data_IF_249697296965
#
_entry.id   IF_249697296965
#
_cell.length_a   1.000
_cell.length_b   1.000
_cell.length_c   1.000
_cell.angle_alpha   90.00
_cell.angle_beta   90.00
_cell.angle_gamma   90.00
#
_symmetry.space_group_name_H-M   'P 1'
#
loop_
_entity.id
_entity.type
_entity.pdbx_description
1 polymer ?
#
# COMPACT_ATOMS: atom_id res chain seq x y z
N UNK A 1 19.60 2.27 -20.52
CA UNK A 1 18.22 1.71 -21.66
C UNK A 1 17.30 1.89 -20.92
N UNK A 2 15.76 2.65 -21.57
CA UNK A 2 14.83 2.60 -20.59
C UNK A 2 14.12 1.19 -20.74
N UNK A 3 13.91 0.75 -19.34
CA UNK A 3 12.76 -0.50 -19.49
C UNK A 3 11.89 -0.85 -20.41
N UNK A 4 11.40 -1.74 -20.82
CA UNK A 4 10.60 -2.13 -21.58
C UNK A 4 8.75 -1.70 -21.21
N UNK A 5 9.13 -1.48 -20.05
CA UNK A 5 7.69 -1.32 -19.34
C UNK A 5 7.19 0.34 -19.46
N UNK A 6 8.42 1.38 -19.37
CA UNK A 6 8.67 2.72 -19.75
C UNK A 6 8.56 3.43 -21.15
N UNK A 7 8.94 2.07 -22.16
CA UNK A 7 8.43 2.47 -23.73
C UNK A 7 6.85 2.49 -23.85
N UNK A 8 6.51 1.44 -22.91
CA UNK A 8 5.09 0.79 -23.12
C UNK A 8 4.16 1.76 -22.55
N UNK A 9 4.54 3.01 -21.46
CA UNK A 9 3.60 3.83 -20.55
C UNK A 9 3.92 4.48 -21.47
N UNK A 10 5.02 5.00 -22.13
CA UNK A 10 5.10 6.10 -23.22
C UNK A 10 4.09 6.45 -24.75
N UNK A 11 4.33 4.96 -24.58
CA UNK A 11 3.56 4.83 -26.02
C UNK A 11 2.07 4.85 -25.93
N UNK A 12 1.56 4.02 -24.43
CA UNK A 12 0.11 4.59 -24.28
C UNK A 12 -0.72 6.04 -24.06
N UNK A 13 0.53 6.65 -23.68
CA UNK A 13 0.44 7.68 -23.20
C UNK A 13 -0.05 8.59 -24.33
N UNK A 14 0.81 9.23 -25.09
CA UNK A 14 1.15 9.24 -26.85
C UNK A 14 -0.31 9.01 -27.68
N UNK A 15 -0.66 7.61 -27.65
CA UNK A 15 -1.52 6.71 -28.18
C UNK A 15 -2.97 7.44 -27.38
N UNK A 16 -2.98 7.73 -26.38
CA UNK A 16 -4.34 8.43 -25.65
C UNK A 16 -4.35 9.61 -25.86
N UNK A 17 -3.12 10.61 -26.16
CA UNK A 17 -3.15 11.76 -25.85
C UNK A 17 -3.84 11.97 -27.43
N UNK A 18 -3.45 11.35 -28.51
CA UNK A 18 -4.02 11.48 -29.89
C UNK A 18 -5.57 11.02 -30.20
N UNK A 19 -5.98 9.92 -29.35
CA UNK A 19 -7.23 9.35 -29.60
C UNK A 19 -8.04 10.55 -29.10
N UNK A 20 -7.99 11.32 -27.29
CA UNK A 20 -8.10 12.25 -27.33
C UNK A 20 -8.65 13.56 -28.06
N UNK A 21 -7.33 13.57 -28.86
CA UNK A 21 -7.00 15.08 -30.05
C UNK A 21 -8.55 14.35 -31.02
N UNK A 22 -8.39 13.77 -31.25
CA UNK A 22 -9.51 13.12 -32.69
C UNK A 22 -10.63 13.33 -31.92
N UNK A 23 -10.86 12.35 -31.07
CA UNK A 23 -12.49 12.38 -30.36
C UNK A 23 -12.63 13.74 -30.15
N UNK A 24 -11.89 14.81 -29.05
CA UNK A 24 -12.48 15.73 -28.85
C UNK A 24 -12.55 15.92 -27.23
N UNK A 25 -13.15 17.16 -26.40
CA UNK A 25 -12.95 17.59 -25.44
C UNK A 25 -14.52 16.93 -24.99
N UNK A 26 -15.87 17.37 -25.11
CA UNK A 26 -16.83 16.46 -24.58
C UNK A 26 -16.70 15.44 -24.71
N UNK A 27 -16.69 13.83 -26.04
CA UNK A 27 -16.15 12.80 -25.99
C UNK A 27 -15.53 12.38 -25.10
N UNK A 28 -14.38 12.83 -24.49
CA UNK A 28 -13.28 12.18 -23.70
C UNK A 28 -14.06 12.13 -22.31
N UNK A 29 -14.64 13.66 -22.04
CA UNK A 29 -15.57 13.67 -20.51
C UNK A 29 -16.83 12.88 -20.56
N UNK A 30 -17.17 13.14 -21.65
CA UNK A 30 -18.42 11.80 -21.57
C UNK A 30 -17.71 10.77 -21.36
N UNK A 31 -16.80 10.02 -21.75
CA UNK A 31 -16.43 9.02 -21.68
C UNK A 31 -15.91 8.70 -19.89
N UNK A 32 -14.91 9.94 -19.48
CA UNK A 32 -15.18 9.29 -18.20
C UNK A 32 -16.30 9.43 -17.40
N UNK A 33 -17.51 10.71 -17.61
CA UNK A 33 -18.02 10.59 -16.81
C UNK A 33 -18.77 9.17 -16.94
N UNK A 34 -18.83 8.51 -17.88
CA UNK A 34 -19.67 7.37 -18.07
C UNK A 34 -19.09 5.78 -17.57
N UNK A 35 -17.80 6.16 -17.58
CA UNK A 35 -16.80 5.33 -16.46
C UNK A 35 -17.07 5.22 -14.90
N UNK A 36 -16.96 6.65 -14.89
CA UNK A 36 -17.34 6.73 -13.31
C UNK A 36 -19.03 6.32 -13.19
N UNK A 37 -20.20 6.25 -14.12
CA UNK A 37 -21.25 5.95 -13.39
C UNK A 37 -21.52 4.14 -13.40
N UNK A 38 -20.42 3.89 -14.72
CA UNK A 38 -20.45 2.48 -14.54
C UNK A 38 -19.52 1.50 -13.28
N UNK A 39 -18.89 2.22 -12.65
CA UNK A 39 -18.09 2.23 -11.41
C UNK A 39 -19.56 2.37 -10.17
N UNK A 40 -20.10 3.66 -10.16
CA UNK A 40 -21.01 3.48 -9.07
C UNK A 40 -21.99 2.56 -9.29
N UNK A 41 -22.52 1.72 -10.62
CA UNK A 41 -23.27 0.90 -10.82
C UNK A 41 -23.21 -0.91 -10.07
N UNK A 42 -21.66 -0.53 -10.56
CA UNK A 42 -20.81 -2.05 -9.91
C UNK A 42 -21.23 -2.45 -8.68
N UNK A 43 -21.14 -1.97 -7.60
CA UNK A 43 -21.27 -2.54 -6.01
C UNK A 43 -22.44 -3.16 -6.22
N UNK A 44 -23.53 -3.18 -6.83
CA UNK A 44 -25.25 -3.53 -6.90
C UNK A 44 -25.11 -4.52 -7.93
N UNK A 45 -24.86 -4.44 -9.46
CA UNK A 45 -24.77 -5.08 -10.38
C UNK A 45 -23.84 -6.77 -10.21
N UNK A 46 -22.78 -6.14 -9.52
CA UNK A 46 -21.71 -7.38 -9.70
C UNK A 46 -21.99 -8.37 -8.25
N UNK A 47 -22.80 -8.24 -7.34
CA UNK A 47 -23.11 -9.18 -6.59
C UNK A 47 -24.10 -10.16 -7.18
N UNK A 48 -25.16 -9.11 -7.85
CA UNK A 48 -26.61 -10.17 -8.86
C UNK A 48 -25.69 -11.01 -9.65
N UNK A 49 -24.83 -10.82 -10.71
CA UNK A 49 -24.01 -11.58 -11.37
C UNK A 49 -23.94 -12.56 -10.78
N UNK A 50 -22.75 -12.68 -9.87
CA UNK A 50 -21.90 -13.25 -9.06
C UNK A 50 -22.79 -14.39 -8.52
N UNK A 51 -24.02 -13.81 -8.21
CA UNK A 51 -25.23 -15.08 -7.65
C UNK A 51 -25.53 -16.15 -8.87
N UNK A 52 -25.72 -15.69 -10.16
CA UNK A 52 -26.09 -16.08 -11.44
C UNK A 52 -25.41 -17.15 -11.96
N UNK A 53 -24.18 -17.05 -11.43
CA UNK A 53 -22.75 -17.66 -11.79
C UNK A 53 -22.44 -18.83 -10.88
N UNK A 54 -22.14 -20.26 -11.44
CA UNK A 54 -21.82 -21.79 -10.63
C UNK A 54 -20.82 -21.22 -9.78
N UNK A 55 -20.09 -22.15 -9.06
CA UNK A 55 -19.50 -22.23 -7.96
C UNK A 55 -18.27 -22.75 -8.75
N UNK A 56 -17.78 -22.37 -9.37
CA UNK A 56 -16.75 -23.23 -9.86
C UNK A 56 -15.18 -21.93 -9.91
N UNK A 57 -14.01 -22.86 -10.88
CA UNK A 57 -12.90 -22.14 -10.71
C UNK A 57 -12.79 -20.64 -11.46
N UNK A 58 -13.43 -20.80 -12.56
CA UNK A 58 -14.02 -19.74 -13.09
C UNK A 58 -14.54 -17.76 -12.91
N UNK A 59 -15.40 -18.42 -11.91
CA UNK A 59 -16.58 -17.34 -11.31
C UNK A 59 -15.76 -16.24 -10.87
N UNK A 60 -14.45 -16.28 -10.19
CA UNK A 60 -13.69 -15.02 -10.18
C UNK A 60 -13.73 -14.13 -11.48
N UNK A 61 -12.82 -15.17 -12.25
CA UNK A 61 -12.43 -14.24 -13.53
C UNK A 61 -13.92 -14.07 -14.22
N UNK A 62 -15.21 -14.37 -14.17
CA UNK A 62 -16.32 -13.83 -14.89
C UNK A 62 -16.93 -12.93 -14.42
N UNK A 63 -16.66 -12.73 -12.57
CA UNK A 63 -17.04 -11.56 -12.20
C UNK A 63 -16.31 -10.09 -12.64
N UNK A 64 -14.84 -10.48 -12.14
CA UNK A 64 -13.69 -9.33 -13.07
C UNK A 64 -13.84 -9.10 -14.86
N UNK A 65 -14.49 -9.85 -15.48
CA UNK A 65 -14.72 -10.05 -16.96
C UNK A 65 -16.04 -8.85 -16.71
N UNK A 66 -17.43 -8.98 -16.20
CA UNK A 66 -18.21 -8.30 -15.73
C UNK A 66 -17.89 -7.48 -15.86
N UNK A 67 -17.16 -6.41 -14.61
CA UNK A 67 -17.00 -5.58 -13.81
C UNK A 67 -16.39 -4.82 -15.26
N UNK A 68 -15.27 -5.52 -15.55
CA UNK A 68 -14.75 -4.28 -16.78
C UNK A 68 -15.53 -4.26 -17.86
N UNK A 69 -16.50 -5.05 -18.29
CA UNK A 69 -17.37 -4.44 -19.27
C UNK A 69 -18.67 -3.75 -19.18
N UNK A 70 -19.38 -3.59 -17.54
CA UNK A 70 -19.53 -2.80 -17.20
C UNK A 70 -19.05 -1.09 -17.42
N UNK A 71 -17.68 -1.04 -17.12
CA UNK A 71 -17.15 0.11 -16.84
C UNK A 71 -16.53 0.20 -18.50
N UNK A 72 -16.24 -0.68 -19.52
CA UNK A 72 -16.18 -0.06 -21.05
C UNK A 72 -17.73 0.01 -21.50
N UNK A 73 -18.72 -0.25 -21.31
CA UNK A 73 -20.29 0.08 -21.53
C UNK A 73 -20.39 1.30 -21.06
N UNK A 74 -20.37 1.13 -20.05
CA UNK A 74 -20.24 3.12 -19.39
C UNK A 74 -19.59 4.13 -20.26
N UNK A 75 -18.69 3.59 -20.21
CA UNK A 75 -17.30 4.80 -20.95
C UNK A 75 -18.15 4.54 -22.44
N UNK A 76 -18.23 4.00 -23.12
CA UNK A 76 -18.94 3.89 -24.80
C UNK A 76 -19.99 4.97 -24.85
N UNK A 77 -20.97 4.51 -23.93
CA UNK A 77 -22.46 5.13 -24.13
C UNK A 77 -21.79 6.83 -23.97
N UNK A 78 -21.37 7.38 -22.50
CA UNK A 78 -20.91 8.48 -22.21
C UNK A 78 -20.13 9.18 -23.03
N UNK A 79 -19.12 8.40 -24.30
CA UNK A 79 -18.48 9.02 -25.25
C UNK A 79 -19.80 9.26 -26.19
N UNK A 80 -20.90 8.60 -26.90
CA UNK A 80 -21.85 8.56 -27.41
C UNK A 80 -22.23 9.82 -27.28
N UNK A 81 -22.79 9.99 -26.28
CA UNK A 81 -23.67 11.12 -25.40
C UNK A 81 -22.29 12.47 -25.70
N UNK A 82 -21.28 12.24 -25.23
CA UNK A 82 -20.29 13.72 -25.27
C UNK A 82 -19.95 14.00 -26.83
N UNK A 83 -20.13 12.97 -27.52
CA UNK A 83 -20.48 13.09 -29.10
C UNK A 83 -21.79 13.54 -29.63
N UNK A 84 -22.69 13.98 -29.25
CA UNK A 84 -23.73 14.41 -29.34
C UNK A 84 -23.73 15.79 -29.46
N UNK A 85 -23.44 16.12 -28.13
CA UNK A 85 -22.93 17.50 -27.65
C UNK A 85 -21.81 18.09 -28.34
N UNK A 86 -20.91 17.52 -28.51
CA UNK A 86 -19.91 18.24 -29.56
C UNK A 86 -20.20 18.52 -31.06
N UNK A 87 -20.77 17.78 -31.61
CA UNK A 87 -22.01 18.35 -32.81
C UNK A 87 -22.77 19.48 -32.49
N UNK A 88 -22.56 19.89 -31.51
CA UNK A 88 -23.28 21.69 -31.31
C UNK A 88 -22.00 22.50 -31.02
N UNK A 89 -21.08 22.28 -30.50
CA UNK A 89 -20.02 22.95 -30.25
C UNK A 89 -19.34 23.45 -31.71
N UNK A 90 -19.40 22.15 -32.49
CA UNK A 90 -18.35 22.17 -34.23
C UNK A 90 -19.07 23.62 -35.04
N UNK A 91 -20.38 23.78 -34.69
CA UNK A 91 -21.57 24.99 -35.00
C UNK A 91 -21.00 26.37 -34.53
N UNK A 92 -20.07 26.44 -33.51
CA UNK A 92 -19.49 27.73 -33.13
C UNK A 92 -17.81 28.13 -33.53
N UNK A 93 -17.41 27.33 -34.19
CA UNK A 93 -16.29 27.12 -34.89
C UNK A 93 -15.19 26.92 -33.66
N UNK A 94 -14.94 26.46 -32.88
CA UNK A 94 -14.09 25.92 -31.61
C UNK A 94 -13.68 24.63 -31.42
N UNK A 95 -13.77 24.23 -32.96
CA UNK A 95 -13.02 23.05 -33.15
C UNK A 95 -11.66 22.59 -32.98
N UNK A 96 -10.84 23.68 -33.08
CA UNK A 96 -9.57 23.56 -32.52
C UNK A 96 -9.45 23.27 -30.76
N UNK A 97 -9.73 24.38 -30.33
CA UNK A 97 -9.84 24.58 -28.86
C UNK A 97 -10.23 23.26 -28.24
N UNK A 98 -11.61 22.78 -28.75
CA UNK A 98 -12.39 21.34 -28.66
C UNK A 98 -11.00 20.15 -28.82
N UNK A 99 -10.27 20.50 -29.69
CA UNK A 99 -9.50 18.89 -29.83
C UNK A 99 -8.45 19.25 -29.12
N UNK A 100 -7.48 20.44 -29.13
CA UNK A 100 -6.45 20.62 -27.96
C UNK A 100 -6.93 20.16 -26.34
N UNK A 101 -8.15 20.87 -26.00
CA UNK A 101 -8.96 20.41 -24.90
C UNK A 101 -9.03 18.54 -24.64
N UNK A 102 -9.48 17.95 -25.87
CA UNK A 102 -9.82 16.73 -25.88
C UNK A 102 -8.74 15.94 -25.54
N UNK A 103 -7.44 16.54 -26.11
CA UNK A 103 -6.13 15.98 -26.40
C UNK A 103 -5.51 16.14 -24.33
N UNK A 104 -5.72 17.43 -23.95
CA UNK A 104 -5.17 17.21 -22.86
C UNK A 104 -5.45 16.86 -21.82
N UNK A 105 -7.03 16.55 -21.87
CA UNK A 105 -8.25 15.36 -21.15
C UNK A 105 -7.64 14.22 -20.98
N UNK A 106 -7.61 14.02 -22.39
CA UNK A 106 -6.93 12.58 -22.46
C UNK A 106 -6.15 11.97 -21.97
N UNK A 107 -4.85 13.12 -22.14
CA UNK A 107 -3.23 12.58 -21.57
C UNK A 107 -3.52 12.76 -19.59
N UNK A 108 -4.20 13.36 -19.54
CA UNK A 108 -4.68 13.90 -17.47
C UNK A 108 -4.99 11.93 -17.53
N UNK A 109 -6.39 11.78 -18.05
CA UNK A 109 -6.86 10.78 -17.62
C UNK A 109 -5.66 9.52 -18.02
N UNK A 110 -5.08 9.51 -18.95
CA UNK A 110 -4.56 8.24 -19.30
C UNK A 110 -2.58 8.40 -18.09
N UNK A 111 -2.29 9.04 -17.61
CA UNK A 111 -1.42 9.52 -16.39
C UNK A 111 -2.09 8.84 -15.33
N UNK A 112 -3.38 9.54 -14.96
CA UNK A 112 -4.00 8.99 -13.94
C UNK A 112 -4.30 7.50 -13.87
N UNK A 113 -4.97 7.01 -15.19
CA UNK A 113 -5.14 5.38 -15.37
C UNK A 113 -3.73 4.94 -14.84
N UNK A 114 -3.02 5.11 -16.12
CA UNK A 114 -1.75 4.48 -15.83
C UNK A 114 -1.38 4.62 -14.15
N UNK A 115 -0.68 5.49 -13.42
CA UNK A 115 -0.68 6.08 -12.52
C UNK A 115 -1.13 4.33 -11.18
N UNK A 116 -2.48 5.13 -11.62
CA UNK A 116 -3.20 4.16 -10.58
C UNK A 116 -3.68 2.00 -11.02
N UNK A 117 -3.42 2.09 -11.87
CA UNK A 117 -3.11 0.32 -12.98
C UNK A 117 -1.58 -0.23 -12.38
N UNK A 118 -0.87 0.93 -13.37
CA UNK A 118 0.75 0.22 -12.78
C UNK A 118 0.94 0.80 -10.77
N UNK A 119 0.66 1.28 -10.22
CA UNK A 119 0.66 1.49 -8.59
C UNK A 119 0.14 -0.32 -8.54
N UNK A 120 -1.07 -0.75 -8.99
CA UNK A 120 -2.28 -1.81 -8.28
C UNK A 120 -1.27 -3.29 -9.07
N UNK A 121 -0.47 -2.93 -10.47
CA UNK A 121 0.37 -3.94 -10.69
C UNK A 121 1.61 -4.14 -10.28
N UNK A 122 2.09 -2.81 -9.53
CA UNK A 122 3.41 -2.95 -8.61
C UNK A 122 3.23 -3.43 -7.69
N UNK A 123 2.15 -3.59 -6.57
CA UNK A 123 1.95 -4.04 -5.53
C UNK A 123 1.43 -5.68 -5.59
N UNK A 124 0.85 -6.07 -7.17
CA UNK A 124 0.24 -7.19 -6.65
C UNK A 124 1.07 -8.44 -7.01
N UNK A 125 2.66 -8.23 -6.26
CA UNK A 125 3.35 -9.38 -5.86
C UNK A 125 3.41 -10.33 -6.64
N UNK A 126 3.17 -10.46 -8.27
CA UNK A 126 3.25 -11.61 -9.76
C UNK A 126 4.87 -11.38 -9.81
N UNK A 127 5.51 -12.26 -9.94
CA UNK A 127 6.89 -12.37 -10.13
C UNK A 127 7.25 -12.04 -11.63
N UNK A 128 8.39 -11.26 -11.73
CA UNK A 128 8.97 -10.24 -12.85
C UNK A 128 7.87 -9.35 -13.27
N UNK A 129 6.54 -9.44 -13.15
CA UNK A 129 5.81 -8.23 -13.48
C UNK A 129 6.15 -7.16 -12.14
N UNK A 130 5.78 -7.43 -11.37
CA UNK A 130 5.07 -6.59 -10.41
C UNK A 130 6.96 -5.65 -9.89
N UNK A 131 7.78 -6.53 -10.05
CA UNK A 131 9.23 -5.71 -10.10
C UNK A 131 9.44 -4.93 -11.20
N UNK A 132 9.19 -5.42 -11.89
CA UNK A 132 9.71 -4.75 -14.16
C UNK A 132 8.44 -3.34 -13.87
N UNK A 133 7.29 -3.69 -13.08
CA UNK A 133 6.57 -2.36 -13.46
C UNK A 133 7.14 -1.29 -12.05
N UNK A 134 6.92 -1.73 -10.97
CA UNK A 134 7.80 -0.61 -9.68
C UNK A 134 8.78 -0.07 -9.88
N UNK A 135 9.86 -0.96 -11.24
CA UNK A 135 11.14 -0.28 -10.86
C UNK A 135 10.73 0.70 -12.21
N UNK A 136 10.03 0.49 -12.89
CA UNK A 136 9.62 1.88 -13.79
C UNK A 136 9.97 3.19 -13.16
N UNK A 137 10.62 4.02 -14.09
CA UNK A 137 10.95 5.16 -13.86
C UNK A 137 9.73 6.15 -14.50
N UNK A 138 9.27 6.01 -15.44
CA UNK A 138 8.08 6.85 -15.65
C UNK A 138 6.78 6.65 -14.94
N UNK A 139 6.68 5.52 -14.25
CA UNK A 139 5.57 4.96 -13.24
C UNK A 139 5.81 5.70 -12.12
N UNK A 140 7.20 5.58 -11.49
CA UNK A 140 7.37 6.57 -10.04
C UNK A 140 7.19 7.89 -10.09
N UNK A 141 7.46 8.32 -11.53
CA UNK A 141 7.38 9.90 -12.01
C UNK A 141 6.14 10.25 -11.71
N UNK A 142 5.30 9.40 -12.77
CA UNK A 142 3.66 9.67 -12.58
C UNK A 142 2.76 9.55 -11.50
N UNK A 143 3.72 8.56 -9.94
CA UNK A 143 2.94 8.45 -8.95
C UNK A 143 3.00 9.96 -8.17
N UNK A 144 4.52 10.34 -8.33
CA UNK A 144 4.63 11.91 -7.37
C UNK A 144 3.73 12.77 -7.72
N UNK A 145 3.28 12.68 -9.71
CA UNK A 145 2.55 14.02 -9.72
C UNK A 145 1.34 13.65 -9.33
N UNK A 146 1.20 12.44 -9.52
CA UNK A 146 -0.69 12.24 -8.28
C UNK A 146 -0.81 12.58 -7.69
N UNK A 147 -2.11 13.30 -7.58
CA UNK A 147 -2.83 13.84 -5.96
C UNK A 147 -2.99 13.28 -5.52
N UNK A 148 -2.59 13.46 -4.19
CA UNK A 148 -2.61 12.24 -2.51
C UNK A 148 -4.57 11.96 -2.49
N UNK A 149 -5.11 12.54 -2.78
CA UNK A 149 -6.46 12.05 -2.22
C UNK A 149 -6.95 10.89 -3.77
N UNK A 150 -6.19 10.94 -5.10
CA UNK A 150 -7.03 9.82 -5.59
C UNK A 150 -5.94 8.22 -5.48
N UNK A 151 -4.81 8.85 -5.06
CA UNK A 151 -3.24 7.81 -4.53
C UNK A 151 -4.19 6.57 -3.55
N UNK A 152 -4.70 7.26 -2.38
CA UNK A 152 -5.39 7.34 -0.98
C UNK A 152 -6.77 6.40 -1.27
N UNK A 153 -7.44 6.84 -2.24
CA UNK A 153 -8.45 5.85 -2.98
C UNK A 153 -8.48 4.77 -3.46
N UNK A 154 -7.45 4.93 -4.74
CA UNK A 154 -7.05 3.95 -5.03
C UNK A 154 -6.28 2.53 -4.05
N UNK A 155 -5.49 3.08 -3.10
CA UNK A 155 -5.03 1.99 -2.04
C UNK A 155 -5.87 1.61 -1.52
N UNK A 156 -7.28 2.33 -0.73
CA UNK A 156 -8.06 1.76 -0.10
C UNK A 156 -8.91 1.08 -0.85
N UNK A 157 -9.09 1.38 -2.25
CA UNK A 157 -10.03 0.40 -2.93
C UNK A 157 -9.16 -0.71 -3.09
N UNK A 158 -7.78 -0.93 -3.86
CA UNK A 158 -6.85 -2.12 -3.73
C UNK A 158 -7.10 -3.08 -2.64
N UNK A 159 -6.58 -2.80 -1.48
CA UNK A 159 -7.44 -3.28 0.04
C UNK A 159 -8.66 -3.81 -0.10
N UNK A 160 -9.43 -3.13 -0.45
CA UNK A 160 -10.98 -3.63 -0.15
C UNK A 160 -11.08 -4.59 -1.22
N UNK A 161 -10.42 -4.91 -2.01
CA UNK A 161 -10.77 -5.95 -3.39
C UNK A 161 -9.84 -6.97 -3.82
N UNK A 162 -8.76 -6.95 -3.50
CA UNK A 162 -7.64 -7.72 -3.23
C UNK A 162 -6.90 -8.56 -2.38
N UNK A 163 -6.74 -7.00 -1.02
CA UNK A 163 -6.29 -7.05 -0.11
C UNK A 163 -6.86 -7.58 1.26
N UNK A 164 -6.49 -8.87 1.65
CA UNK A 164 -6.50 -9.06 3.29
C UNK A 164 -5.39 -8.43 3.71
N UNK A 165 -4.60 -6.80 3.62
CA UNK A 165 -4.61 -6.10 4.98
C UNK A 165 -5.03 -5.93 6.10
N UNK A 166 -4.63 -7.47 6.80
CA UNK A 166 -5.51 -7.85 8.09
C UNK A 166 -3.97 -7.36 9.11
N UNK A 167 -4.21 -6.07 9.47
CA UNK A 167 -3.16 -5.49 10.95
C UNK A 167 -4.08 -5.97 12.18
N UNK A 168 -3.51 -6.87 12.79
CA UNK A 168 -3.96 -7.73 13.56
C UNK A 168 -4.76 -6.35 14.88
N UNK A 169 -6.11 -6.90 14.98
CA UNK A 169 -6.69 -6.25 15.70
C UNK A 169 -6.27 -6.49 17.21
N UNK A 170 -5.90 -6.12 18.38
CA UNK A 170 -6.11 -6.17 19.43
C UNK A 170 -6.95 -5.41 20.64
N UNK A 171 -7.97 -6.70 21.40
CA UNK A 171 -9.01 -6.32 22.08
C UNK A 171 -8.14 -5.08 22.83
N UNK A 172 -9.50 -3.63 23.60
CA UNK A 172 -8.93 -2.80 23.99
C UNK A 172 -7.80 -3.28 25.32
N UNK A 173 -6.42 -3.27 25.32
CA UNK A 173 -5.46 -3.11 25.96
C UNK A 173 -5.81 -2.18 27.28
N UNK A 174 -6.44 -1.55 27.18
CA UNK A 174 -6.26 -0.15 28.33
C UNK A 174 -7.48 -0.55 28.63
N UNK A 175 -7.19 -0.80 30.21
CA UNK A 175 -7.85 -0.61 31.02
C UNK A 175 -8.64 0.40 31.23
N UNK A 176 -9.80 0.78 31.71
CA UNK A 176 -10.53 2.37 31.75
C UNK A 176 -9.62 3.24 32.63
N UNK A 177 -8.34 3.01 32.78
CA UNK A 177 -7.81 4.16 34.07
C UNK A 177 -6.82 4.98 32.93
N UNK A 178 -6.25 5.02 31.72
CA UNK A 178 -5.57 5.44 30.48
C UNK A 178 -7.07 6.31 30.32
N UNK A 179 -6.75 7.87 30.84
CA UNK A 179 -7.65 8.52 30.05
C UNK A 179 -7.15 8.71 28.66
N UNK A 180 -8.27 8.82 28.20
CA UNK A 180 -8.53 9.09 26.72
C UNK A 180 -7.54 10.74 26.20
N UNK A 181 -7.75 11.83 27.17
CA UNK A 181 -7.43 12.68 27.21
C UNK A 181 -5.78 13.19 27.37
N UNK A 182 -5.04 11.87 26.96
CA UNK A 182 -3.58 12.79 26.71
C UNK A 182 -3.17 12.80 25.61
N UNK A 183 -3.05 14.58 25.50
CA UNK A 183 -2.90 15.16 23.79
C UNK A 183 -1.83 13.95 22.66
N UNK A 184 -2.56 13.76 22.40
CA UNK A 184 -1.44 12.77 21.28
C UNK A 184 -0.26 14.24 21.10
N UNK A 185 1.14 13.28 21.18
CA UNK A 185 2.17 14.35 21.07
C UNK A 185 2.80 14.66 19.94
N UNK A 186 2.43 16.51 20.18
CA UNK A 186 2.77 16.89 18.48
C UNK A 186 4.20 16.74 18.60
N UNK A 187 4.92 16.09 17.11
CA UNK A 187 6.11 15.86 16.96
C UNK A 187 5.51 16.59 15.57
N UNK A 188 6.83 17.42 14.77
CA UNK A 188 6.91 17.64 12.84
C UNK A 188 7.21 16.41 12.31
N UNK A 189 6.19 16.39 11.95
CA UNK A 189 6.44 14.78 10.85
C UNK A 189 7.51 15.04 9.91
N UNK A 190 7.55 16.71 9.29
CA UNK A 190 7.93 17.33 7.92
C UNK A 190 9.73 17.48 8.47
N UNK A 191 9.92 17.12 10.06
CA UNK A 191 11.63 17.15 10.64
C UNK A 191 12.40 16.30 9.27
N UNK A 192 13.71 17.39 9.27
CA UNK A 192 14.64 16.23 8.04
C UNK A 192 15.28 14.93 9.08
N UNK A 193 15.22 15.10 10.23
CA UNK A 193 15.80 13.43 10.47
C UNK A 193 15.20 12.41 10.03
N UNK A 194 13.40 12.97 10.43
CA UNK A 194 11.85 11.59 9.57
C UNK A 194 12.21 11.47 8.44
N UNK A 195 12.17 13.08 7.87
CA UNK A 195 12.82 12.70 6.04
C UNK A 195 13.70 11.62 5.48
N UNK A 196 14.89 11.88 6.44
CA UNK A 196 16.21 10.76 6.24
C UNK A 196 15.72 9.43 6.40
N UNK A 197 14.77 9.65 7.39
CA UNK A 197 14.67 8.13 7.65
C UNK A 197 13.55 7.38 6.58
N UNK A 198 12.56 8.38 6.13
CA UNK A 198 11.95 7.69 5.25
C UNK A 198 12.46 6.78 4.04
N UNK A 199 13.72 7.21 3.90
CA UNK A 199 14.64 6.84 2.83
C UNK A 199 14.89 5.22 2.89
N UNK A 200 14.74 4.55 4.28
CA UNK A 200 15.17 3.47 4.80
C UNK A 200 13.98 2.45 5.11
N UNK A 201 12.71 3.04 4.81
CA UNK A 201 11.30 2.56 4.79
C UNK A 201 10.91 1.78 3.75
N UNK A 202 10.78 0.57 3.71
CA UNK A 202 10.45 -0.28 2.95
C UNK A 202 8.62 -0.16 1.90
N UNK A 203 8.37 -0.13 1.55
CA UNK A 203 6.65 -1.46 0.99
C UNK A 203 7.54 -2.28 0.98
N UNK A 204 6.63 -3.23 2.08
CA UNK A 204 6.24 -5.05 1.16
C UNK A 204 5.47 -5.62 0.97
N UNK A 205 4.86 -6.08 -0.29
CA UNK A 205 3.87 -6.82 -0.79
C UNK A 205 4.24 -8.20 -1.51
N UNK A 206 3.71 -9.20 -1.81
CA UNK A 206 3.97 -10.36 -2.13
C UNK A 206 2.54 -10.70 -2.65
N UNK A 207 2.47 -12.31 -3.10
CA UNK A 207 1.39 -12.99 -3.17
C UNK A 207 1.31 -14.34 -2.68
N UNK A 208 0.91 -14.52 -1.58
CA UNK A 208 0.44 -15.37 -1.03
C UNK A 208 -0.51 -16.42 -1.82
N UNK A 209 0.38 -17.54 -3.10
CA UNK A 209 -0.23 -18.06 -3.89
C UNK A 209 -1.52 -19.49 -2.98
N UNK A 210 -1.21 -19.94 -1.59
CA UNK A 210 -1.61 -21.34 -1.38
C UNK A 210 -3.01 -19.90 -0.93
N UNK A 211 -2.98 -19.14 -0.77
CA UNK A 211 -4.14 -18.11 0.03
C UNK A 211 -5.24 -17.49 -0.65
N UNK A 212 -4.86 -17.16 -2.12
CA UNK A 212 -4.84 -16.71 -3.02
C UNK A 212 -5.25 -14.75 -2.63
N UNK A 213 -4.14 -14.52 -1.45
CA UNK A 213 -4.38 -12.76 -0.90
C UNK A 213 -2.69 -12.46 -1.48
N UNK A 214 -2.97 -10.75 -1.55
CA UNK A 214 -2.18 -10.17 -2.00
C UNK A 214 -1.81 -9.16 -0.54
N UNK A 215 -1.03 -9.83 0.50
CA UNK A 215 -0.69 -9.13 1.69
C UNK A 215 0.23 -8.17 1.22
N UNK A 216 0.17 -6.54 1.76
CA UNK A 216 1.11 -5.51 1.91
C UNK A 216 1.23 -5.06 3.60
N UNK A 217 2.32 -4.56 3.75
CA UNK A 217 2.86 -4.02 4.92
C UNK A 217 4.25 -3.16 4.35
N UNK A 218 4.52 -2.94 5.86
CA UNK A 218 5.84 -2.03 5.65
C UNK A 218 7.06 -2.64 6.52
N UNK A 219 8.66 -2.53 6.04
CA UNK A 219 9.71 -2.64 6.74
C UNK A 219 10.56 -1.63 6.76
N UNK A 220 11.76 -2.01 7.26
CA UNK A 220 12.68 -1.08 7.01
C UNK A 220 14.12 -1.51 7.34
N UNK A 221 14.91 -1.20 6.98
CA UNK A 221 16.63 -1.22 6.92
C UNK A 221 17.10 -0.95 8.19
N UNK A 222 17.30 -2.55 8.30
CA UNK A 222 18.03 -2.74 10.10
C UNK A 222 19.41 -3.28 10.09
N UNK A 223 19.75 -3.50 8.71
CA UNK A 223 20.99 -3.96 8.60
C UNK A 223 21.68 -3.81 6.84
N UNK A 224 22.71 -3.58 6.46
CA UNK A 224 23.20 -3.92 5.29
C UNK A 224 22.42 -5.43 4.65
N UNK A 225 21.20 -5.24 3.55
CA UNK A 225 21.06 -6.09 2.98
C UNK A 225 19.93 -7.10 4.14
N UNK A 226 19.39 -6.35 4.57
CA UNK A 226 18.64 -6.61 6.11
C UNK A 226 17.40 -5.91 6.31
N UNK A 227 16.21 -6.57 5.64
CA UNK A 227 14.84 -5.43 6.51
C UNK A 227 14.12 -6.28 6.90
N UNK A 228 13.90 -5.69 8.34
CA UNK A 228 12.85 -5.98 9.34
C UNK A 228 11.30 -5.52 8.91
N UNK A 229 10.16 -7.04 9.06
CA UNK A 229 9.28 -6.60 9.14
C UNK A 229 7.90 -7.35 9.98
N UNK A 230 7.20 -7.38 9.64
CA UNK A 230 6.08 -8.63 10.65
C UNK A 230 6.56 -9.59 9.90
N UNK A 231 6.34 -10.47 10.85
CA UNK A 231 6.04 -11.84 10.14
C UNK A 231 4.34 -12.16 9.56
N UNK A 232 3.62 -11.72 9.95
CA UNK A 232 2.06 -11.70 9.23
C UNK A 232 2.36 -11.07 7.90
N UNK A 233 3.24 -9.98 7.46
CA UNK A 233 3.31 -9.48 6.23
C UNK A 233 3.68 -10.33 5.28
N UNK A 234 4.45 -11.09 5.85
CA UNK A 234 4.93 -12.30 4.73
C UNK A 234 4.70 -13.51 4.89
N UNK A 235 3.54 -13.83 5.30
CA UNK A 235 2.89 -15.44 5.76
C UNK A 235 2.55 -15.70 4.58
N UNK A 236 3.06 -16.72 3.88
CA UNK A 236 2.62 -17.63 3.11
C UNK A 236 3.34 -16.90 1.56
N UNK A 237 3.96 -15.86 1.75
CA UNK A 237 4.72 -15.19 0.54
C UNK A 237 6.09 -15.68 0.42
N UNK A 238 6.14 -16.67 -0.65
CA UNK A 238 7.39 -17.10 -1.15
C UNK A 238 8.43 -16.31 -1.28
N UNK A 239 8.22 -15.17 -1.88
CA UNK A 239 9.07 -14.16 -2.81
C UNK A 239 8.19 -12.61 -2.85
N UNK A 240 8.70 -12.09 -1.25
CA UNK A 240 8.17 -10.71 -1.05
C UNK A 240 9.00 -9.87 -1.64
N UNK A 241 8.37 -8.38 -2.35
CA UNK A 241 8.90 -7.97 -3.04
C UNK A 241 8.96 -6.87 -2.08
N UNK A 242 10.37 -5.75 -2.54
CA UNK A 242 10.81 -5.29 -1.73
C UNK A 242 10.51 -3.72 -2.63
N UNK A 243 10.29 -2.54 -2.18
CA UNK A 243 10.42 -1.23 -2.43
C UNK A 243 10.60 0.12 -1.76
N UNK A 244 12.33 0.50 -2.03
CA UNK A 244 12.62 1.46 -1.08
C UNK A 244 11.95 2.96 -2.33
N UNK A 245 12.35 3.92 -1.60
CA UNK A 245 12.24 5.41 -2.19
C UNK A 245 13.59 5.67 -2.87
N UNK A 246 13.78 5.60 -4.20
CA UNK A 246 14.25 6.03 -5.40
C UNK A 246 14.93 4.90 -5.84
N UNK A 247 15.01 3.78 -4.74
CA UNK A 247 15.42 2.30 -5.77
C UNK A 247 14.39 1.60 -6.86
N UNK A 248 15.05 0.54 -7.38
CA UNK A 248 14.00 0.09 -8.35
C UNK A 248 13.25 -1.48 -7.19
N UNK A 249 12.50 -1.70 -7.27
CA UNK A 249 11.93 -2.97 -6.64
C UNK A 249 12.62 -3.66 -6.62
N UNK A 250 12.82 -4.70 -5.12
CA UNK A 250 13.68 -6.44 -5.72
C UNK A 250 12.44 -7.14 -5.09
N UNK A 251 13.14 -8.58 -5.57
CA UNK A 251 12.55 -9.37 -4.66
C UNK A 251 13.12 -9.88 -3.91
N UNK A 252 12.81 -10.31 -2.99
CA UNK A 252 13.61 -10.50 -1.73
C UNK A 252 13.41 -12.33 -1.23
N UNK A 253 13.78 -12.41 0.14
CA UNK A 253 14.18 -13.83 0.46
C UNK A 253 13.60 -13.73 1.98
N UNK A 254 12.92 -14.47 2.58
CA UNK A 254 12.83 -14.53 3.78
C UNK A 254 13.73 -15.58 4.79
N UNK A 255 14.33 -14.81 5.83
CA UNK A 255 15.52 -15.49 6.25
C UNK A 255 15.31 -15.26 7.67
N UNK A 256 14.52 -15.05 8.10
CA UNK A 256 13.91 -15.52 9.70
C UNK A 256 12.70 -14.92 9.42
N UNK A 257 12.08 -15.86 10.41
CA UNK A 257 10.66 -15.92 10.17
C UNK A 257 9.95 -16.08 11.83
N UNK A 258 9.32 -15.61 12.80
CA UNK A 258 8.65 -15.89 14.19
C UNK A 258 7.33 -15.39 14.35
N UNK A 259 6.10 -16.43 14.10
CA UNK A 259 5.46 -16.38 14.23
C UNK A 259 4.42 -16.11 15.46
N UNK A 260 5.20 -15.96 16.08
CA UNK A 260 5.11 -16.34 17.72
C UNK A 260 5.16 -14.58 17.76
N UNK A 261 5.99 -14.12 17.66
CA UNK A 261 6.51 -12.55 18.40
C UNK A 261 6.28 -11.75 16.94
N UNK A 262 5.99 -12.10 15.88
CA UNK A 262 5.56 -11.35 14.79
C UNK A 262 6.57 -10.73 14.25
N UNK A 263 7.96 -11.15 13.88
CA UNK A 263 9.13 -10.38 13.05
C UNK A 263 9.05 -11.93 12.21
N UNK A 264 9.92 -10.42 11.01
CA UNK A 264 10.26 -11.65 10.24
C UNK A 264 11.49 -10.50 9.35
N UNK A 265 12.43 -11.40 9.02
CA UNK A 265 13.37 -10.92 8.47
C UNK A 265 13.66 -11.02 6.57
N UNK A 266 13.76 -9.76 5.89
CA UNK A 266 14.00 -10.22 4.61
C UNK A 266 15.20 -9.52 3.76
N UNK A 267 16.17 -11.32 3.14
CA UNK A 267 17.46 -10.45 2.80
C UNK A 267 17.36 -9.81 1.29
N UNK A 268 17.49 -8.83 0.70
CA UNK A 268 17.53 -7.79 0.09
C UNK A 268 18.72 -7.57 -0.94
N UNK A 269 19.14 -7.41 -1.38
CA UNK A 269 20.36 -6.14 -1.56
C UNK A 269 19.93 -5.03 -2.52
N UNK A 270 20.00 -3.53 -1.32
CA UNK A 270 19.44 -2.65 -1.46
C UNK A 270 20.71 -1.67 -1.03
N UNK A 271 20.82 -0.76 -1.58
CA UNK A 271 21.38 0.68 -1.29
C UNK A 271 21.18 1.38 0.06
N UNK A 272 20.07 1.31 0.52
CA UNK A 272 19.64 2.62 1.49
C UNK A 272 20.36 2.21 3.01
N UNK A 273 20.73 2.79 3.85
CA UNK A 273 21.67 3.15 4.99
C UNK A 273 20.81 2.27 6.20
N UNK A 274 21.36 1.73 6.71
CA UNK A 274 19.93 1.07 7.89
C UNK A 274 19.60 1.88 8.99
N UNK A 275 18.53 2.09 9.41
CA UNK A 275 18.00 2.78 11.12
C UNK A 275 19.01 2.53 12.07
N UNK A 276 19.04 4.01 12.23
CA UNK A 276 20.04 3.71 14.17
C UNK A 276 18.54 3.07 14.79
N UNK A 277 19.15 2.59 15.86
CA UNK A 277 18.66 2.20 16.98
C UNK A 277 18.33 3.17 18.10
N UNK A 278 17.45 3.53 18.65
CA UNK A 278 17.05 4.55 19.56
C UNK A 278 16.30 3.95 20.86
N UNK A 279 16.43 3.68 22.04
CA UNK A 279 15.40 3.05 22.95
C UNK A 279 15.13 4.41 24.52
N UNK A 280 15.04 5.38 23.63
CA UNK A 280 14.30 7.12 24.18
C UNK A 280 13.35 7.11 24.15
N UNK A 281 12.45 5.91 23.20
CA UNK A 281 11.00 6.76 23.64
C UNK A 281 10.27 6.08 25.56
N UNK A 282 9.72 6.82 26.31
CA UNK A 282 9.26 6.03 27.19
C UNK A 282 7.74 6.94 26.93
N UNK A 283 6.74 6.80 27.87
CA UNK A 283 5.22 7.31 28.21
C UNK A 283 5.62 8.79 28.46
N UNK A 284 4.66 9.38 27.90
CA UNK A 284 4.53 10.54 27.39
C UNK A 284 5.50 11.00 26.22
N UNK A 285 6.56 10.20 25.73
CA UNK A 285 7.32 11.08 24.57
C UNK A 285 6.35 11.11 23.64
N UNK A 286 6.79 11.79 22.52
CA UNK A 286 6.64 11.83 20.93
C UNK A 286 7.31 10.83 19.91
N UNK A 287 6.66 10.30 18.99
CA UNK A 287 7.37 9.69 18.09
C UNK A 287 6.60 9.78 16.72
N UNK A 288 7.39 9.01 15.60
CA UNK A 288 6.75 9.26 14.77
C UNK A 288 6.25 7.27 13.96
N UNK A 289 5.42 7.38 13.26
CA UNK A 289 5.32 5.59 12.73
C UNK A 289 5.27 6.38 10.94
N UNK A 290 6.25 5.94 10.43
CA UNK A 290 6.53 5.55 9.12
C UNK A 290 5.91 4.39 8.37
N UNK A 291 5.47 4.55 7.27
CA UNK A 291 4.80 3.17 6.39
C UNK A 291 3.69 4.12 5.03
N UNK A 292 2.96 2.60 4.47
CA UNK A 292 2.27 2.82 3.75
C UNK A 292 1.54 2.20 3.76
N UNK A 293 0.29 2.43 4.49
CA UNK A 293 -1.10 2.45 5.02
C UNK A 293 -1.66 1.92 3.71
N UNK A 294 -2.29 0.85 3.56
CA UNK A 294 -3.23 -0.13 2.40
C UNK A 294 -2.25 -0.18 1.19
N UNK A 295 -0.82 -0.41 1.58
CA UNK A 295 0.05 -0.30 0.25
C UNK A 295 0.02 0.88 -0.37
N UNK A 296 -0.63 1.94 0.04
CA UNK A 296 -0.50 2.89 -0.60
C UNK A 296 0.52 4.09 -0.94
N UNK A 297 0.28 5.19 -0.68
CA UNK A 297 1.39 6.08 -0.55
C UNK A 297 1.91 6.29 0.61
N UNK A 298 3.35 6.35 0.58
CA UNK A 298 4.19 6.41 2.21
C UNK A 298 3.68 7.60 2.74
N UNK A 299 3.38 7.56 4.36
CA UNK A 299 2.60 8.68 5.39
C UNK A 299 3.79 8.64 6.11
N UNK A 300 4.43 10.17 6.90
CA UNK A 300 4.94 9.72 8.05
C UNK A 300 3.65 10.15 9.45
N UNK A 301 3.29 9.61 10.24
CA UNK A 301 2.24 9.75 11.47
C UNK A 301 2.58 10.05 12.51
N UNK A 302 2.30 11.71 12.80
CA UNK A 302 2.72 11.66 14.72
C UNK A 302 2.24 10.35 15.41
N UNK A 303 2.93 9.93 16.19
CA UNK A 303 2.45 9.31 17.60
C UNK A 303 2.88 9.68 18.65
N UNK A 304 2.42 9.39 20.11
CA UNK A 304 2.32 9.84 21.16
C UNK A 304 2.81 8.42 22.17
N UNK A 305 3.83 8.20 22.67
CA UNK A 305 3.82 6.96 23.86
C UNK A 305 3.02 7.03 24.50
N UNK A 306 2.04 6.51 24.79
CA UNK A 306 0.89 6.31 26.16
C UNK A 306 1.22 5.78 27.35
N UNK A 307 1.90 4.36 26.78
CA UNK A 307 2.37 3.46 27.95
C UNK A 307 3.15 2.25 27.46
N UNK A 308 3.93 1.56 28.26
CA UNK A 308 4.98 0.70 28.21
C UNK A 308 4.54 -0.63 28.90
N UNK A 309 4.42 -1.52 28.54
CA UNK A 309 4.05 -2.54 29.27
C UNK A 309 4.08 -4.29 28.77
N UNK A 310 4.12 -5.45 29.18
CA UNK A 310 3.83 -6.46 29.16
C UNK A 310 2.41 -7.06 29.03
N UNK A 311 2.22 -7.58 28.00
CA UNK A 311 1.31 -7.81 27.56
C UNK A 311 0.77 -9.13 26.88
N UNK A 312 -0.02 -10.34 27.15
CA UNK A 312 -0.38 -11.36 26.45
C UNK A 312 -0.80 -11.06 25.11
N UNK A 313 -0.54 -11.59 24.05
CA UNK A 313 -0.47 -11.54 22.42
C UNK A 313 -0.31 -12.60 21.83
N UNK A 314 -1.43 -13.08 21.06
CA UNK A 314 -1.79 -14.32 20.50
C UNK A 314 -0.63 -14.11 19.11
N UNK A 315 -0.14 -15.16 18.99
CA UNK A 315 0.86 -15.20 17.68
C UNK A 315 -0.30 -15.26 16.79
N UNK A 316 0.21 -15.19 15.62
CA UNK A 316 -0.15 -14.90 13.78
C UNK A 316 -1.35 -15.80 13.49
N UNK A 317 -1.12 -16.93 14.00
CA UNK A 317 -2.01 -17.56 13.74
C UNK A 317 -3.54 -18.42 15.30
N UNK A 318 -3.43 -17.40 15.67
CA UNK A 318 -4.25 -17.48 17.25
C UNK A 318 -3.68 -18.71 17.94
N UNK A 319 -3.09 -19.24 17.54
CA UNK A 319 -2.67 -20.76 18.28
C UNK A 319 -2.19 -20.89 19.54
N UNK A 320 -1.40 -19.80 19.68
CA UNK A 320 -0.48 -19.83 21.14
C UNK A 320 -0.84 -17.96 21.48
N UNK A 321 -0.59 -18.01 23.32
CA UNK A 321 -0.07 -16.42 23.69
C UNK A 321 0.72 -16.21 24.79
N UNK A 322 1.73 -15.20 24.48
CA UNK A 322 2.91 -15.04 24.70
C UNK A 322 2.86 -13.19 25.32
N UNK A 323 3.67 -13.37 26.35
CA UNK A 323 3.45 -11.81 27.01
C UNK A 323 4.68 -11.12 26.18
N UNK A 324 4.87 -10.06 25.40
CA UNK A 324 5.34 -9.20 24.74
C UNK A 324 5.47 -7.77 25.72
N UNK A 325 6.98 -7.00 25.29
CA UNK A 325 6.77 -5.95 25.64
C UNK A 325 6.37 -5.12 24.54
N UNK A 326 5.35 -4.12 24.45
CA UNK A 326 4.70 -2.85 23.52
C UNK A 326 4.81 -1.72 24.55
N UNK A 327 4.40 -1.40 23.45
CA UNK A 327 4.14 0.58 23.48
C UNK A 327 2.74 0.82 22.97
N UNK A 328 2.08 1.11 23.84
CA UNK A 328 0.41 2.01 23.38
C UNK A 328 0.92 3.29 22.34
N UNK A 329 0.52 3.00 21.93
CA UNK A 329 0.48 4.44 20.88
C UNK A 329 -0.80 5.59 20.50
N UNK A 330 -0.64 6.36 20.81
CA UNK A 330 -1.64 7.14 20.42
C UNK A 330 -1.19 8.17 18.79
N UNK A 331 -1.88 7.30 18.09
CA UNK A 331 -1.53 7.09 17.01
C UNK A 331 -2.25 6.60 15.86
N UNK A 332 -3.05 6.90 14.45
CA UNK A 332 -3.64 6.60 13.48
C UNK A 332 -3.16 5.80 12.71
N UNK A 333 -2.97 4.31 13.42
CA UNK A 333 -2.16 3.31 12.29
C UNK A 333 -3.54 2.50 11.94
N UNK A 334 -2.92 2.40 10.55
CA UNK A 334 -3.35 1.49 9.57
C UNK A 334 -3.54 0.38 8.87
N UNK A 335 -4.07 -0.87 7.92
CA UNK A 335 -3.69 -1.89 7.80
C UNK A 335 -2.72 -1.47 6.57
N UNK A 336 -1.24 -1.92 6.74
CA UNK A 336 -0.18 -1.33 6.14
C UNK A 336 0.57 -0.72 6.48
N UNK A 337 0.58 0.02 7.82
CA UNK A 337 1.76 0.53 8.49
C UNK A 337 2.11 -0.62 9.60
N UNK A 338 2.02 -2.18 9.72
CA UNK A 338 2.40 -3.36 10.04
C UNK A 338 3.93 -3.79 9.53
N UNK A 339 4.54 -3.48 10.60
CA UNK A 339 6.38 -4.14 10.35
C UNK A 339 7.05 -2.78 9.79
N UNK A 340 6.10 -1.18 9.75
CA UNK A 340 6.44 -0.06 9.51
C UNK A 340 7.55 0.09 11.03
N UNK A 341 8.56 1.12 11.02
CA UNK A 341 9.38 1.45 12.49
C UNK A 341 8.41 2.48 13.51
N UNK A 342 8.65 2.55 14.31
CA UNK A 342 8.25 3.57 15.40
C UNK A 342 9.75 4.33 15.76
N UNK A 343 9.44 5.52 15.70
CA UNK A 343 10.64 6.04 15.05
C UNK A 343 10.87 7.73 16.32
N UNK A 344 12.08 7.81 17.22
CA UNK A 344 12.08 9.40 17.80
C UNK A 344 11.96 10.14 16.60
N UNK A 345 12.20 11.43 17.32
CA UNK A 345 12.01 12.73 16.09
C UNK A 345 13.49 12.95 15.83
N UNK A 346 14.66 12.24 16.08
CA UNK A 346 16.20 12.16 15.45
C UNK A 346 16.23 10.87 14.38
N UNK A 347 14.63 9.95 14.13
CA UNK A 347 14.95 9.12 13.19
C UNK A 347 15.22 7.42 13.75
N UNK A 348 15.78 7.46 14.94
CA UNK A 348 15.86 6.55 15.25
C UNK A 348 14.91 5.54 15.62
N UNK A 349 15.00 4.05 15.60
CA UNK A 349 13.79 3.08 15.56
C UNK A 349 13.77 2.56 16.86
N UNK A 350 12.64 3.06 17.79
CA UNK A 350 12.52 2.75 19.07
C UNK A 350 11.24 1.59 19.01
N UNK A 351 10.74 0.75 18.05
CA UNK A 351 9.78 -0.11 18.03
C UNK A 351 9.47 -0.69 16.38
N UNK A 352 8.54 -1.78 16.79
CA UNK A 352 7.84 -2.15 15.04
C UNK A 352 6.10 -2.00 15.47
N UNK A 353 5.82 -1.16 14.61
CA UNK A 353 3.98 -0.99 14.80
C UNK A 353 3.88 -2.55 14.10
N UNK A 354 2.42 -2.90 14.79
CA UNK A 354 2.54 -4.34 14.39
C UNK A 354 0.79 -4.87 14.40
N UNK A 355 0.21 -3.50 15.04
CA UNK A 355 -1.44 -3.68 15.69
C UNK A 355 -2.09 -2.76 15.72
N UNK A 356 -3.47 -2.57 15.73
CA UNK A 356 -4.15 -1.69 16.02
C UNK A 356 -5.60 -1.48 16.95
N UNK A 357 -5.92 -1.02 17.65
CA UNK A 357 -7.09 -1.10 18.81
C UNK A 357 -8.21 -1.69 18.01
N UNK A 358 -9.25 -2.42 18.56
CA UNK A 358 -10.35 -2.66 17.48
C UNK A 358 -11.40 -1.40 17.67
N UNK A 359 -11.21 -0.68 18.65
CA UNK A 359 -12.63 0.36 19.22
C UNK A 359 -11.80 1.63 18.86
N UNK A 360 -11.01 1.92 18.87
CA UNK A 360 -10.33 3.39 18.84
C UNK A 360 -9.55 3.30 17.52
N UNK A 361 -9.91 4.34 16.76
CA UNK A 361 -8.81 4.28 15.50
C UNK A 361 -8.07 5.26 15.71
N UNK A 362 -7.17 5.89 16.51
CA UNK A 362 -6.31 6.93 17.15
C UNK A 362 -5.65 5.60 17.70
N UNK A 363 -5.45 4.40 18.21
CA UNK A 363 -5.06 4.12 19.01
C UNK A 363 -4.38 2.85 18.31
N UNK A 364 -2.91 2.73 18.01
CA UNK A 364 -2.20 1.55 17.90
C UNK A 364 -0.92 0.78 18.64
N UNK A 365 -0.40 0.27 18.15
CA UNK A 365 0.71 -0.78 19.24
C UNK A 365 1.75 -1.26 18.28
N UNK A 366 2.76 -0.59 18.68
CA UNK A 366 4.28 -1.39 18.75
C UNK A 366 4.90 -1.80 19.35
N UNK A 367 5.67 -3.09 18.77
CA UNK A 367 6.75 -4.11 19.84
C UNK A 367 7.90 -2.50 20.08
N UNK A 368 8.36 -3.12 21.41
CA UNK A 368 9.54 -2.39 21.71
C UNK A 368 10.62 -2.82 21.19
N UNK A 369 11.89 -2.50 21.59
CA UNK A 369 13.12 -3.01 21.89
C UNK A 369 13.22 -4.47 22.22
N UNK A 370 12.78 -4.54 23.01
CA UNK A 370 13.07 -5.64 23.99
C UNK A 370 12.46 -6.96 22.81
N UNK A 371 11.55 -6.79 21.91
CA UNK A 371 11.32 -7.50 21.34
C UNK A 371 12.34 -7.94 19.94
N UNK A 372 12.60 -6.67 19.64
CA UNK A 372 13.52 -6.54 18.06
C UNK A 372 14.82 -6.72 18.37
N UNK A 373 15.58 -6.52 19.57
CA UNK A 373 16.88 -6.72 19.93
C UNK A 373 17.54 -8.56 19.85
N UNK A 374 16.67 -9.46 19.73
CA UNK A 374 17.08 -10.33 19.63
C UNK A 374 17.03 -11.11 18.26
N UNK A 375 16.24 -10.13 17.43
CA UNK A 375 15.99 -10.25 15.87
C UNK A 375 17.03 -10.11 15.31
N UNK A 376 17.48 -8.52 16.06
CA UNK A 376 18.74 -7.90 14.95
C UNK A 376 20.17 -8.24 15.36
N UNK A 377 20.07 -9.21 16.62
CA UNK A 377 21.26 -10.27 16.86
C UNK A 377 21.40 -11.32 15.64
N UNK A 378 20.70 -11.20 15.56
CA UNK A 378 20.65 -12.78 14.02
C UNK A 378 20.84 -12.20 12.97
N UNK A 379 20.43 -11.06 12.43
CA UNK A 379 20.61 -10.46 10.86
C UNK A 379 21.90 -10.85 10.02
N UNK A 380 23.25 -10.61 10.60
CA UNK A 380 24.55 -11.09 9.75
C UNK A 380 24.70 -12.52 9.89
N UNK A 381 24.06 -13.69 10.69
CA UNK A 381 23.54 -15.10 10.83
C UNK A 381 22.69 -15.23 10.16
N UNK A 382 21.55 -14.74 9.71
CA UNK A 382 20.66 -15.48 9.05
C UNK A 382 20.79 -15.62 7.83
N UNK A 383 21.10 -16.54 6.87
CA UNK A 383 21.16 -16.51 5.07
C UNK A 383 20.78 -17.16 4.67
N UNK A 384 20.34 -18.27 5.53
CA UNK A 384 19.25 -19.64 4.65
C UNK A 384 17.79 -19.05 4.64
N UNK A 385 17.26 -19.23 3.40
CA UNK A 385 15.57 -19.52 3.24
C UNK A 385 14.95 -20.10 4.45
N UNK A 386 14.07 -19.62 4.67
CA UNK A 386 13.46 -19.88 5.53
C UNK A 386 11.97 -20.40 5.27
N UNK A 387 11.03 -21.00 5.68
CA UNK A 387 9.17 -20.90 5.43
C UNK A 387 8.61 -19.93 5.82
N UNK A 388 7.83 -19.36 5.37
CA UNK A 388 7.02 -18.02 5.69
C UNK A 388 5.50 -18.62 6.16
N UNK A 389 5.55 -19.75 6.74
CA UNK A 389 4.41 -20.50 7.15
C UNK A 389 3.14 -20.56 6.72
N UNK A 390 2.05 -20.76 7.17
CA UNK A 390 0.63 -20.90 6.54
C UNK A 390 0.20 -19.49 6.21
N UNK A 391 -0.80 -19.52 5.32
CA UNK A 391 -1.84 -18.65 5.02
C UNK A 391 -2.30 -18.29 6.77
N UNK A 392 -2.58 -16.87 6.51
CA UNK A 392 -3.57 -16.36 8.02
C UNK A 392 -4.62 -16.63 7.97
N UNK A 393 -5.69 -16.98 8.31
CA UNK A 393 -6.90 -17.37 8.69
C UNK A 393 -7.34 -16.75 8.62
N UNK A 394 -8.59 -15.85 8.10
CA UNK A 394 -9.78 -14.61 8.32
C UNK A 394 -10.60 -15.27 9.51
#
# INVERSE_FOLDING_TARGET
MLPIVDIIIVVVLIVSTLAGVRSGFFSVLGALAGLVAGAAVSPWLLPIIARELPENGWRSAAVIGSAILLLALGAWLGSVIGSFVRRGADRLKLRAIERLLGGALGLVASVTAVALIGGAIASSGVPVLSSAVASSTVLRTLQQWTPKPLTDAAARLHAAVLGDTVIPTVDALLDSDLSTETPAATIDTDDPALAAAAASVARISGLAYGCGTMPTGTGFVAAEDRIVTNAHVVAGIETPLVELPGEPARDGTVVYFDPVDDLAVIAVDVDASPLPIDDSLVAGSGGAVQGYPYGGPFTTVAAGVLATRDTPISDIYGSSTSPRSIHVLSADVRPGNSGGPLLTPEGGVAGVVFARDTERTNVGYAMTLAELLPVLATLETATATVSTGACLSD
#
